data_IF_723587168537
#
_entry.id   IF_723587168537
#
_cell.length_a   1.000
_cell.length_b   1.000
_cell.length_c   1.000
_cell.angle_alpha   90.00
_cell.angle_beta   90.00
_cell.angle_gamma   90.00
#
_symmetry.space_group_name_H-M   'P 1'
#
loop_
_entity.id
_entity.type
_entity.pdbx_description
1 polymer ?
#
# COMPACT_ATOMS: atom_id res chain seq x y z
N UNK A 1 81.61 12.19 -52.09
CA UNK A 1 81.10 11.15 -51.43
C UNK A 1 80.69 12.03 -50.07
N UNK A 2 80.80 13.18 -49.97
CA UNK A 2 80.11 13.56 -48.86
C UNK A 2 79.00 14.76 -48.78
N UNK A 3 78.70 15.00 -49.79
CA UNK A 3 77.47 15.79 -50.30
C UNK A 3 76.22 15.04 -50.70
N UNK A 4 76.02 13.95 -51.03
CA UNK A 4 74.61 13.35 -51.03
C UNK A 4 74.34 12.81 -49.95
N UNK A 5 75.34 12.31 -49.10
CA UNK A 5 74.63 11.66 -47.88
C UNK A 5 74.01 12.88 -46.85
N UNK A 6 74.95 14.16 -46.92
CA UNK A 6 73.96 14.59 -45.76
C UNK A 6 72.61 15.40 -46.31
N UNK A 7 72.49 15.24 -47.68
CA UNK A 7 71.47 16.04 -48.43
C UNK A 7 70.13 14.84 -48.29
N UNK A 8 70.49 13.24 -48.18
CA UNK A 8 69.61 11.99 -48.40
C UNK A 8 69.32 12.00 -46.46
N UNK A 9 70.13 12.30 -45.62
CA UNK A 9 69.74 12.85 -44.12
C UNK A 9 68.61 13.74 -43.71
N UNK A 10 68.87 14.81 -44.74
CA UNK A 10 67.67 15.70 -44.68
C UNK A 10 66.51 15.66 -45.02
N UNK A 11 66.76 14.94 -46.05
CA UNK A 11 64.93 14.69 -46.89
C UNK A 11 64.55 14.02 -46.11
N UNK A 12 65.35 12.71 -45.28
CA UNK A 12 64.66 11.58 -44.57
C UNK A 12 64.38 12.21 -43.12
N UNK A 13 64.74 13.21 -42.84
CA UNK A 13 64.28 13.82 -41.35
C UNK A 13 63.24 14.56 -41.37
N UNK A 14 63.11 15.29 -42.83
CA UNK A 14 62.11 16.13 -43.12
C UNK A 14 60.50 15.38 -43.34
N UNK A 15 60.87 14.33 -44.06
CA UNK A 15 59.68 13.52 -44.37
C UNK A 15 59.23 12.40 -43.02
N UNK A 16 60.31 11.81 -42.03
CA UNK A 16 59.88 11.49 -40.83
C UNK A 16 58.58 12.82 -40.06
N UNK A 17 59.67 14.17 -39.57
CA UNK A 17 58.52 14.96 -39.11
C UNK A 17 57.76 15.50 -40.16
N UNK A 18 57.82 15.51 -41.02
CA UNK A 18 55.81 16.10 -41.64
C UNK A 18 55.17 14.88 -41.12
N UNK A 19 55.55 13.22 -42.00
CA UNK A 19 54.76 12.39 -41.05
C UNK A 19 54.09 12.49 -39.66
N UNK A 20 55.08 12.62 -38.39
CA UNK A 20 54.52 13.14 -37.45
C UNK A 20 53.61 14.41 -37.34
N UNK A 21 53.72 15.15 -37.65
CA UNK A 21 53.08 16.75 -37.37
C UNK A 21 51.83 16.01 -38.61
N UNK A 22 51.48 15.44 -39.56
CA UNK A 22 50.52 14.92 -40.42
C UNK A 22 49.55 13.99 -39.62
N UNK A 23 50.01 13.08 -39.30
CA UNK A 23 49.76 12.20 -38.04
C UNK A 23 49.21 12.62 -36.18
N UNK A 24 49.97 13.63 -36.19
CA UNK A 24 48.98 14.09 -35.35
C UNK A 24 47.66 15.09 -35.61
N UNK A 25 47.94 15.54 -36.81
CA UNK A 25 46.55 16.64 -36.74
C UNK A 25 45.43 15.44 -37.57
N UNK A 26 45.91 14.93 -38.20
CA UNK A 26 45.12 13.75 -38.28
C UNK A 26 44.16 12.74 -37.32
N UNK A 27 44.85 12.70 -36.56
CA UNK A 27 44.07 12.16 -35.11
C UNK A 27 43.57 13.08 -33.97
N UNK A 28 43.96 14.39 -34.30
CA UNK A 28 43.08 15.31 -33.50
C UNK A 28 41.71 15.22 -34.58
N UNK A 29 41.43 15.10 -35.48
CA UNK A 29 40.67 15.72 -36.67
C UNK A 29 39.99 14.56 -36.65
N UNK A 30 40.41 13.13 -36.58
CA UNK A 30 39.21 12.16 -36.28
C UNK A 30 38.74 12.23 -34.46
N UNK A 31 39.46 12.02 -33.53
CA UNK A 31 39.11 12.24 -32.89
C UNK A 31 38.05 13.78 -32.43
N UNK A 32 38.19 15.13 -33.11
CA UNK A 32 37.43 15.68 -32.94
C UNK A 32 35.87 15.18 -33.77
N UNK A 33 36.02 15.00 -34.83
CA UNK A 33 35.16 13.80 -35.77
C UNK A 33 34.45 12.81 -34.57
N UNK A 34 34.99 12.09 -33.87
CA UNK A 34 34.28 11.19 -33.11
C UNK A 34 33.41 11.93 -31.95
N UNK A 35 33.91 13.27 -31.35
CA UNK A 35 33.91 13.60 -30.32
C UNK A 35 32.56 14.40 -30.67
N UNK A 36 32.31 15.80 -32.01
CA UNK A 36 31.23 15.47 -32.57
C UNK A 36 30.27 14.87 -32.81
N UNK A 37 30.69 13.39 -33.53
CA UNK A 37 29.57 12.41 -33.58
C UNK A 37 28.77 12.09 -32.57
N UNK A 38 29.03 11.95 -31.03
CA UNK A 38 28.88 11.23 -29.71
C UNK A 38 28.48 12.05 -29.48
N UNK A 39 28.38 13.39 -29.21
CA UNK A 39 28.09 14.80 -29.16
C UNK A 39 26.13 14.86 -29.49
N UNK A 40 26.34 14.90 -30.64
CA UNK A 40 25.08 14.90 -31.54
C UNK A 40 24.23 13.78 -31.28
N UNK A 41 24.95 12.59 -30.96
CA UNK A 41 23.88 11.39 -30.66
C UNK A 41 23.08 11.70 -29.40
N UNK A 42 24.42 12.38 -28.18
CA UNK A 42 23.98 12.64 -26.56
C UNK A 42 22.61 13.95 -26.86
N UNK A 43 22.66 14.37 -27.48
CA UNK A 43 21.80 15.64 -27.47
C UNK A 43 20.44 15.44 -28.27
N UNK A 44 20.55 14.30 -29.10
CA UNK A 44 19.26 13.78 -29.92
C UNK A 44 18.90 12.98 -29.04
N UNK A 45 19.39 12.03 -28.19
CA UNK A 45 19.34 11.01 -27.22
C UNK A 45 17.95 11.99 -25.95
N UNK A 46 18.96 13.07 -25.50
CA UNK A 46 18.53 14.37 -24.30
C UNK A 46 17.04 14.88 -25.10
N UNK A 47 17.03 15.58 -26.02
CA UNK A 47 15.96 15.92 -27.16
C UNK A 47 14.63 14.31 -27.28
N UNK A 48 14.85 13.56 -27.10
CA UNK A 48 13.76 12.27 -26.97
C UNK A 48 13.49 11.96 -25.91
N UNK A 49 14.19 11.59 -24.95
CA UNK A 49 13.93 11.11 -23.19
C UNK A 49 13.38 12.80 -23.10
N UNK A 50 13.64 13.87 -23.26
CA UNK A 50 12.59 15.21 -22.87
C UNK A 50 11.00 15.19 -23.36
N UNK A 51 11.59 15.05 -24.73
CA UNK A 51 9.72 14.35 -25.28
C UNK A 51 9.18 13.51 -24.96
N UNK A 52 9.39 12.26 -24.64
CA UNK A 52 8.64 10.89 -24.18
C UNK A 52 8.42 11.34 -22.71
N UNK A 53 9.55 11.28 -22.01
CA UNK A 53 8.91 12.21 -20.07
C UNK A 53 8.30 13.16 -20.03
N UNK A 54 7.91 14.93 -21.12
CA UNK A 54 6.87 15.30 -21.25
C UNK A 54 5.56 14.91 -21.84
N UNK A 55 5.65 13.87 -22.96
CA UNK A 55 4.43 13.40 -23.36
C UNK A 55 4.02 12.22 -21.96
N UNK A 56 4.64 12.06 -21.74
CA UNK A 56 4.35 10.64 -20.28
C UNK A 56 3.79 11.57 -19.08
N UNK A 57 4.21 12.99 -18.98
CA UNK A 57 3.99 13.62 -17.74
C UNK A 57 2.75 14.39 -17.90
N UNK A 58 2.45 15.12 -18.82
CA UNK A 58 1.04 15.20 -19.90
C UNK A 58 -0.03 13.95 -19.92
N UNK A 59 0.08 13.07 -20.12
CA UNK A 59 -0.59 12.06 -20.00
C UNK A 59 -0.76 11.68 -18.80
N UNK A 60 -0.13 11.81 -17.56
CA UNK A 60 -0.08 11.35 -16.03
C UNK A 60 -0.95 12.29 -15.70
N UNK A 61 -0.79 13.71 -16.12
CA UNK A 61 -1.51 14.97 -15.71
C UNK A 61 -2.80 14.97 -15.88
N UNK A 62 -3.20 14.44 -17.70
CA UNK A 62 -4.51 14.34 -17.89
C UNK A 62 -4.98 13.11 -17.19
N UNK A 63 -4.66 11.95 -16.88
CA UNK A 63 -5.43 10.96 -16.15
C UNK A 63 -6.04 11.73 -15.06
N UNK A 64 -4.73 12.69 -14.07
CA UNK A 64 -5.01 13.22 -12.74
C UNK A 64 -6.26 14.31 -12.81
N UNK A 65 -6.72 14.03 -13.80
CA UNK A 65 -7.88 15.13 -14.45
C UNK A 65 -8.93 14.26 -14.01
N UNK A 66 -9.51 13.55 -13.96
CA UNK A 66 -10.51 12.02 -13.92
C UNK A 66 -11.34 12.42 -13.36
N UNK A 67 -12.75 11.95 -13.10
CA UNK A 67 -13.40 11.85 -11.99
C UNK A 67 -12.44 10.22 -11.45
N UNK A 68 -11.97 9.30 -11.98
CA UNK A 68 -11.79 8.22 -10.99
C UNK A 68 -10.49 9.00 -10.72
N UNK A 69 -9.71 9.54 -10.35
CA UNK A 69 -8.18 10.24 -10.19
C UNK A 69 -8.71 11.42 -8.94
N UNK A 70 -10.39 12.14 -8.81
CA UNK A 70 -10.44 12.74 -7.66
C UNK A 70 -11.27 11.50 -6.88
N UNK A 71 -12.05 10.54 -7.32
CA UNK A 71 -12.25 10.01 -6.10
C UNK A 71 -11.21 8.82 -5.60
N UNK A 72 -10.35 8.43 -6.03
CA UNK A 72 -9.25 7.91 -6.06
C UNK A 72 -8.51 8.59 -4.75
N UNK A 73 -8.14 9.89 -5.18
CA UNK A 73 -7.67 11.21 -4.38
C UNK A 73 -8.34 10.93 -2.56
N UNK A 74 -9.79 11.19 -2.96
CA UNK A 74 -10.32 11.83 -1.67
C UNK A 74 -10.54 10.28 -0.69
N UNK A 75 -10.36 8.73 -1.64
CA UNK A 75 -9.90 7.91 -0.71
C UNK A 75 -9.28 7.40 -0.15
N UNK A 76 -7.74 7.65 -0.79
CA UNK A 76 -6.23 7.82 -0.50
C UNK A 76 -5.95 9.01 0.66
N UNK A 77 -6.50 10.11 0.59
CA UNK A 77 -6.38 11.13 1.50
C UNK A 77 -7.37 10.47 3.00
N UNK A 78 -8.49 10.35 2.82
CA UNK A 78 -9.30 9.82 3.71
C UNK A 78 -8.53 8.81 4.31
N UNK A 79 -8.23 7.41 3.91
CA UNK A 79 -7.25 6.72 4.30
C UNK A 79 -6.30 7.25 4.79
N UNK A 80 -5.39 7.90 4.22
CA UNK A 80 -3.90 8.16 4.92
C UNK A 80 -4.63 8.66 6.79
N UNK A 81 -5.26 10.01 6.66
CA UNK A 81 -6.02 11.07 7.70
C UNK A 81 -6.28 9.58 8.85
N UNK A 82 -7.07 8.47 8.17
CA UNK A 82 -7.64 7.89 9.01
C UNK A 82 -7.11 7.10 9.83
N UNK A 83 -5.26 6.68 9.47
CA UNK A 83 -4.72 5.94 9.94
C UNK A 83 -3.65 6.59 10.75
N UNK A 84 -3.41 8.31 10.73
CA UNK A 84 -2.63 9.07 11.79
C UNK A 84 -3.31 8.90 12.64
N UNK A 85 -4.59 8.54 13.27
CA UNK A 85 -5.26 8.59 14.42
C UNK A 85 -4.93 7.38 15.40
N UNK A 86 -4.29 6.13 15.24
CA UNK A 86 -3.89 5.12 15.36
C UNK A 86 -2.30 5.22 15.52
N UNK A 87 -1.93 5.98 14.91
CA UNK A 87 -0.25 6.25 15.05
C UNK A 87 -0.39 7.08 16.29
N UNK A 88 -1.09 7.91 15.92
CA UNK A 88 -0.22 9.24 17.44
C UNK A 88 -0.99 8.37 18.66
N UNK A 89 -2.13 7.79 18.61
CA UNK A 89 -2.50 7.41 19.73
C UNK A 89 -1.96 6.10 20.42
N UNK A 90 -1.22 5.22 19.99
CA UNK A 90 -0.39 4.46 19.93
C UNK A 90 0.87 4.13 21.13
N UNK A 91 1.80 5.37 20.65
CA UNK A 91 2.41 5.78 21.98
C UNK A 91 1.89 6.48 23.30
N UNK A 92 0.18 7.06 23.44
CA UNK A 92 -0.16 6.95 24.80
C UNK A 92 -1.00 5.46 25.31
N UNK A 93 -1.24 4.82 24.58
CA UNK A 93 -2.13 3.56 24.74
C UNK A 93 -1.10 2.43 25.37
N UNK A 94 -0.28 2.70 24.28
CA UNK A 94 1.43 1.85 25.27
C UNK A 94 2.16 2.14 26.41
N UNK A 95 1.31 3.29 26.78
CA UNK A 95 2.10 3.78 28.88
C UNK A 95 0.81 3.35 29.57
N UNK A 96 -0.33 3.21 29.22
CA UNK A 96 -1.14 2.70 30.03
C UNK A 96 -1.78 1.29 30.07
N UNK A 97 -1.60 0.80 28.98
CA UNK A 97 -1.81 -1.25 28.55
C UNK A 97 -0.66 -1.75 28.74
N UNK A 98 -0.68 -2.73 29.50
CA UNK A 98 0.85 -3.43 29.18
C UNK A 98 1.15 -4.22 28.26
N UNK A 99 2.60 -4.64 28.16
CA UNK A 99 2.48 -4.87 26.97
C UNK A 99 1.91 -6.47 26.62
N UNK A 100 1.32 -7.70 27.45
CA UNK A 100 1.00 -8.61 27.32
C UNK A 100 -0.54 -8.63 26.91
N UNK A 101 -1.04 -7.37 27.46
CA UNK A 101 -2.54 -7.20 26.47
C UNK A 101 -2.30 -7.08 24.83
N UNK A 102 -1.14 -6.31 24.55
CA UNK A 102 -1.25 -5.85 22.82
C UNK A 102 -0.56 -7.23 22.57
N UNK A 103 -0.29 -8.04 23.35
CA UNK A 103 0.12 -9.39 22.42
C UNK A 103 -0.96 -10.50 22.30
N UNK A 104 -2.16 -10.27 23.64
CA UNK A 104 -3.16 -10.85 22.85
C UNK A 104 -4.39 -10.40 21.93
N UNK A 105 -4.19 -9.19 22.06
CA UNK A 105 -5.07 -8.00 20.93
C UNK A 105 -4.36 -8.35 19.64
N UNK A 106 -2.77 -9.01 19.19
CA UNK A 106 -2.55 -9.32 18.36
C UNK A 106 -2.90 -10.51 17.56
N UNK A 107 -2.91 -11.33 18.74
CA UNK A 107 -3.23 -12.86 18.03
C UNK A 107 -5.00 -12.40 17.72
N UNK A 108 -6.22 -11.93 18.69
CA UNK A 108 -6.87 -11.54 18.66
C UNK A 108 -7.21 -11.54 16.92
N UNK A 109 -6.72 -10.07 16.60
CA UNK A 109 -6.48 -9.64 15.20
C UNK A 109 -6.11 -10.11 14.34
N UNK A 110 -5.31 -11.15 14.34
CA UNK A 110 -4.61 -12.30 13.16
C UNK A 110 -6.06 -13.17 13.25
N UNK A 111 -6.63 -13.95 14.37
CA UNK A 111 -7.42 -14.99 14.04
C UNK A 111 -8.76 -13.92 13.13
N UNK A 112 -9.28 -12.71 13.55
CA UNK A 112 -10.20 -12.07 13.37
C UNK A 112 -10.25 -11.75 11.55
N UNK A 113 -8.73 -11.62 11.33
CA UNK A 113 -8.47 -11.32 10.27
C UNK A 113 -8.55 -12.58 8.78
N UNK A 114 -8.28 -13.68 9.44
CA UNK A 114 -8.24 -14.99 8.51
C UNK A 114 -9.95 -15.53 8.92
N UNK A 115 -10.56 -14.80 9.97
CA UNK A 115 -12.08 -15.25 9.91
C UNK A 115 -13.00 -14.90 8.94
N UNK A 116 -12.66 -13.49 8.86
CA UNK A 116 -13.74 -12.14 8.32
C UNK A 116 -13.54 -13.05 6.54
N UNK A 117 -12.33 -13.48 6.05
CA UNK A 117 -12.06 -13.98 5.25
C UNK A 117 -12.99 -15.26 4.76
N UNK A 118 -13.53 -15.72 5.95
CA UNK A 118 -13.85 -17.55 5.38
C UNK A 118 -15.57 -17.05 6.06
N UNK A 119 -15.76 -15.59 6.39
CA UNK A 119 -17.25 -15.59 6.79
C UNK A 119 -18.33 -15.23 5.95
N UNK A 120 -17.78 -14.86 4.51
CA UNK A 120 -18.54 -13.85 3.66
C UNK A 120 -18.20 -14.86 2.36
N UNK A 121 -17.29 -15.66 2.52
CA UNK A 121 -17.14 -16.75 1.33
C UNK A 121 -16.53 -15.83 -0.25
N UNK A 122 -16.03 -14.42 0.61
CA UNK A 122 -15.73 -13.66 -0.78
C UNK A 122 -17.03 -13.13 -1.11
N UNK A 123 -17.87 -13.20 -1.58
CA UNK A 123 -19.57 -12.91 -2.39
C UNK A 123 -19.15 -11.16 -1.90
N UNK A 124 -18.82 -10.41 -0.85
CA UNK A 124 -18.75 -9.45 -0.48
C UNK A 124 -17.95 -8.25 -2.38
N UNK A 125 -16.87 -9.16 -2.85
CA UNK A 125 -16.41 -8.48 -3.90
C UNK A 125 -17.01 -8.79 -5.11
N UNK A 126 -17.87 -9.86 -5.11
CA UNK A 126 -18.90 -9.95 -6.45
C UNK A 126 -20.07 -8.80 -6.45
N UNK A 127 -19.90 -8.45 -5.78
CA UNK A 127 -21.39 -7.15 -5.48
C UNK A 127 -20.92 -5.86 -6.36
N UNK A 128 -19.55 -5.83 -7.55
CA UNK A 128 -19.47 -4.91 -7.90
C UNK A 128 -19.98 -5.34 -9.56
N UNK A 129 -20.04 -6.60 -9.75
CA UNK A 129 -19.91 -7.20 -10.98
C UNK A 129 -21.34 -6.81 -11.85
N UNK A 130 -22.68 -7.14 -11.16
CA UNK A 130 -23.69 -7.38 -11.58
C UNK A 130 -23.77 -5.70 -12.22
N UNK A 131 -24.63 -5.90 -13.66
CA UNK A 131 -25.15 -4.86 -14.22
C UNK A 131 -26.65 -3.68 -13.45
N UNK A 132 -26.99 -4.56 -12.89
CA UNK A 132 -28.56 -4.33 -12.20
C UNK A 132 -28.50 -4.14 -10.79
N UNK A 133 -28.65 -3.28 -10.36
CA UNK A 133 -28.87 -3.02 -8.51
C UNK A 133 -29.27 -4.16 -7.63
N UNK A 134 -30.36 -4.87 -8.42
CA UNK A 134 -30.98 -5.79 -7.45
C UNK A 134 -30.02 -6.99 -7.25
N UNK A 135 -29.46 -7.22 -7.98
CA UNK A 135 -28.71 -8.11 -8.18
C UNK A 135 -27.81 -7.97 -7.00
N UNK A 136 -27.04 -6.95 -7.43
CA UNK A 136 -25.86 -6.10 -6.32
C UNK A 136 -26.41 -6.82 -5.29
N UNK A 137 -27.58 -6.12 -4.80
CA UNK A 137 -27.89 -5.61 -3.58
C UNK A 137 -28.31 -7.17 -2.94
N UNK A 138 -29.04 -8.17 -3.71
CA UNK A 138 -29.02 -9.88 -3.38
C UNK A 138 -27.62 -10.29 -2.87
N UNK A 139 -26.51 -9.79 -3.60
CA UNK A 139 -25.73 -10.65 -3.38
C UNK A 139 -24.77 -10.16 -1.45
N UNK A 140 -24.96 -8.64 -1.59
CA UNK A 140 -24.63 -7.87 -0.25
C UNK A 140 -26.01 -8.70 0.65
N UNK A 141 -27.05 -9.57 0.36
CA UNK A 141 -27.53 -9.50 1.75
C UNK A 141 -27.28 -11.38 2.29
N UNK A 142 -26.74 -11.84 0.96
CA UNK A 142 -26.44 -13.43 1.11
C UNK A 142 -24.54 -13.06 1.85
N UNK A 143 -24.01 -12.18 1.42
CA UNK A 143 -22.80 -11.87 1.65
C UNK A 143 -22.90 -11.97 3.74
N UNK A 144 -24.06 -11.06 4.06
CA UNK A 144 -24.47 -10.40 5.44
C UNK A 144 -24.99 -11.90 5.92
N UNK A 145 -25.87 -12.59 5.54
CA UNK A 145 -26.58 -13.84 5.77
C UNK A 145 -25.28 -14.92 6.17
N UNK A 146 -24.58 -15.36 5.41
CA UNK A 146 -23.48 -16.35 5.83
C UNK A 146 -22.24 -15.60 6.66
N UNK A 147 -22.41 -14.37 6.90
CA UNK A 147 -21.62 -13.65 7.82
C UNK A 147 -22.33 -13.59 9.39
N UNK A 148 -23.15 -13.80 9.27
CA UNK A 148 -24.12 -14.07 10.61
C UNK A 148 -24.30 -15.61 10.91
N UNK A 149 -24.38 -16.68 9.94
CA UNK A 149 -24.41 -17.87 10.23
C UNK A 149 -22.97 -18.28 10.62
N UNK A 150 -21.59 -17.94 10.33
CA UNK A 150 -20.35 -18.21 10.44
C UNK A 150 -20.12 -17.70 11.65
N UNK A 151 -20.73 -16.50 12.04
CA UNK A 151 -20.52 -16.18 13.78
C UNK A 151 -21.26 -16.80 14.56
N UNK A 152 -22.22 -17.39 13.64
CA UNK A 152 -23.29 -17.87 15.22
C UNK A 152 -22.99 -19.63 15.32
N UNK A 153 -22.44 -20.15 14.25
CA UNK A 153 -21.40 -21.42 14.28
C UNK A 153 -20.68 -21.05 15.29
N UNK A 154 -19.34 -20.03 14.75
CA UNK A 154 -17.73 -19.60 15.75
C UNK A 154 -17.99 -19.30 16.84
N UNK A 155 -19.30 -18.76 17.39
CA UNK A 155 -20.13 -18.39 18.95
C UNK A 155 -19.95 -19.78 19.64
N UNK A 156 -21.22 -21.03 19.16
CA UNK A 156 -20.97 -22.58 19.81
C UNK A 156 -19.57 -23.14 19.47
N UNK A 157 -18.97 -22.68 18.64
CA UNK A 157 -17.32 -23.28 19.05
C UNK A 157 -16.84 -23.12 19.78
N UNK A 158 -16.35 -21.65 20.09
CA UNK A 158 -16.24 -20.87 21.46
C UNK A 158 -16.72 -21.46 22.71
N UNK A 159 -18.11 -21.10 22.60
CA UNK A 159 -18.65 -22.08 23.67
C UNK A 159 -18.31 -22.92 24.30
N UNK A 160 -18.06 -24.00 23.53
CA UNK A 160 -17.93 -25.20 23.86
C UNK A 160 -16.60 -25.68 24.14
N UNK A 161 -15.65 -25.03 23.19
CA UNK A 161 -14.17 -25.46 23.22
C UNK A 161 -13.33 -24.00 24.09
N UNK A 162 -13.70 -23.55 24.54
CA UNK A 162 -13.28 -21.88 24.88
C UNK A 162 -11.52 -21.93 25.75
N UNK A 163 -11.93 -22.98 26.79
CA UNK A 163 -10.47 -23.78 27.50
C UNK A 163 -9.27 -24.19 26.64
N UNK A 164 -10.01 -24.99 25.70
CA UNK A 164 -8.60 -25.66 24.65
C UNK A 164 -8.03 -25.03 23.76
N UNK A 165 -9.34 -23.59 23.53
CA UNK A 165 -8.73 -23.25 22.39
C UNK A 165 -8.09 -22.00 22.79
N UNK A 166 -8.38 -21.83 24.39
CA UNK A 166 -6.77 -20.90 24.89
C UNK A 166 -5.41 -21.21 25.46
N UNK A 167 -5.44 -22.79 25.39
CA UNK A 167 -4.21 -23.45 25.69
C UNK A 167 -3.48 -23.58 24.23
N UNK A 168 -4.35 -23.51 23.07
CA UNK A 168 -4.13 -23.88 21.84
C UNK A 168 -3.39 -22.62 21.53
N UNK A 169 -3.65 -21.12 21.73
CA UNK A 169 -3.43 -20.26 21.87
C UNK A 169 -2.25 -19.64 22.59
N UNK A 170 -2.29 -20.39 23.62
CA UNK A 170 -1.07 -19.69 24.68
C UNK A 170 -1.58 -18.63 25.12
N UNK A 171 -3.00 -18.54 25.43
CA UNK A 171 -3.63 -16.86 25.76
C UNK A 171 -3.49 -17.40 27.68
N UNK A 172 -3.40 -16.35 28.62
CA UNK A 172 -3.71 -16.46 29.65
C UNK A 172 -5.61 -16.25 29.89
N UNK A 173 -5.73 -17.50 30.93
CA UNK A 173 -7.52 -17.30 31.16
C UNK A 173 -7.98 -15.70 31.35
N UNK A 174 -7.46 -15.01 31.88
CA UNK A 174 -7.71 -13.69 32.45
C UNK A 174 -7.87 -13.08 30.57
N UNK A 175 -7.49 -13.13 29.66
CA UNK A 175 -8.24 -13.00 27.88
C UNK A 175 -9.19 -13.97 27.32
N UNK A 176 -10.07 -14.86 28.22
CA UNK A 176 -11.14 -15.59 27.61
C UNK A 176 -12.40 -14.92 26.84
N UNK A 177 -12.35 -13.52 27.42
CA UNK A 177 -13.19 -12.64 26.89
C UNK A 177 -13.25 -12.06 25.49
N UNK A 178 -11.79 -12.31 25.08
CA UNK A 178 -11.19 -12.17 23.68
C UNK A 178 -11.70 -13.08 22.75
N UNK A 179 -11.82 -14.38 22.73
CA UNK A 179 -12.34 -15.46 22.08
C UNK A 179 -14.27 -15.71 21.83
N UNK A 180 -14.68 -14.96 23.33
CA UNK A 180 -16.16 -14.78 23.40
C UNK A 180 -16.30 -13.49 22.14
N UNK A 181 -15.79 -12.13 22.28
CA UNK A 181 -16.16 -11.07 21.40
C UNK A 181 -15.65 -11.59 20.33
N UNK A 182 -14.64 -12.50 19.98
CA UNK A 182 -14.48 -13.06 18.42
C UNK A 182 -15.69 -13.21 17.35
N UNK A 183 -16.36 -13.66 17.50
CA UNK A 183 -17.71 -14.22 16.56
C UNK A 183 -18.33 -12.68 16.77
N UNK A 184 -18.58 -11.47 17.52
CA UNK A 184 -19.23 -10.21 17.21
C UNK A 184 -18.23 -10.00 15.99
N UNK A 185 -17.17 -9.53 16.78
CA UNK A 185 -16.23 -8.92 15.64
C UNK A 185 -16.10 -9.57 14.68
N UNK A 186 -16.06 -10.35 14.27
CA UNK A 186 -16.03 -11.07 12.90
C UNK A 186 -17.59 -10.93 12.31
N UNK A 187 -18.38 -10.85 12.52
CA UNK A 187 -20.06 -10.11 12.52
C UNK A 187 -19.92 -8.32 11.69
N UNK A 188 -19.17 -7.89 12.84
CA UNK A 188 -19.38 -6.49 12.51
C UNK A 188 -18.37 -5.90 11.35
N UNK A 189 -17.02 -6.70 11.36
CA UNK A 189 -15.99 -6.83 10.28
C UNK A 189 -16.85 -6.79 8.88
N UNK A 190 -17.12 -8.42 9.00
CA UNK A 190 -17.84 -8.68 7.72
C UNK A 190 -19.02 -7.80 7.37
N UNK A 191 -19.67 -7.18 8.09
CA UNK A 191 -20.80 -6.62 7.82
C UNK A 191 -20.27 -5.16 7.10
N UNK A 192 -19.41 -4.70 7.85
CA UNK A 192 -18.75 -3.46 7.41
C UNK A 192 -18.30 -3.60 6.08
N UNK A 193 -17.64 -4.73 5.56
CA UNK A 193 -16.75 -4.57 4.54
C UNK A 193 -17.94 -5.23 3.43
N UNK A 194 -19.02 -5.96 3.42
CA UNK A 194 -20.46 -6.18 2.56
C UNK A 194 -20.62 -4.47 2.48
N UNK A 195 -20.77 -3.80 3.08
CA UNK A 195 -21.26 -2.12 2.91
C UNK A 195 -20.27 -1.33 2.37
N UNK A 196 -18.64 -1.97 2.55
CA UNK A 196 -18.20 -0.73 1.92
C UNK A 196 -17.83 -1.37 0.20
N UNK A 197 -18.14 -2.53 0.33
CA UNK A 197 -18.20 -2.89 -1.39
C UNK A 197 -19.26 -2.30 -2.04
N UNK A 198 -20.98 -2.68 -1.38
CA UNK A 198 -21.82 -1.64 -1.70
C UNK A 198 -21.47 -0.01 -1.85
N UNK A 199 -20.73 0.77 -1.25
CA UNK A 199 -20.58 2.04 -1.43
C UNK A 199 -19.38 2.23 -2.36
N UNK A 200 -18.62 1.36 -3.20
CA UNK A 200 -17.80 1.09 -4.18
C UNK A 200 -18.63 1.33 -5.23
N UNK A 201 -19.62 0.33 -5.61
CA UNK A 201 -20.10 0.42 -6.35
C UNK A 201 -21.15 1.43 -6.53
N UNK A 202 -21.99 2.40 -5.46
CA UNK A 202 -22.17 3.23 -5.49
C UNK A 202 -21.43 4.38 -6.17
N UNK A 203 -19.92 4.38 -6.36
CA UNK A 203 -18.82 5.15 -6.15
C UNK A 203 -19.29 6.64 -4.95
N UNK A 204 -19.86 5.97 -3.87
CA UNK A 204 -20.00 6.99 -2.66
C UNK A 204 -18.41 7.45 -2.42
N UNK A 205 -17.08 7.34 -2.48
CA UNK A 205 -16.09 7.38 -1.97
C UNK A 205 -15.98 8.87 -0.90
N UNK A 206 -16.90 9.63 -0.98
CA UNK A 206 -16.73 10.90 0.34
C UNK A 206 -17.40 10.10 1.42
N UNK A 207 -18.18 8.78 1.20
CA UNK A 207 -19.41 8.85 2.59
C UNK A 207 -17.86 7.37 2.82
N UNK A 208 -17.55 6.56 1.98
CA UNK A 208 -16.25 5.61 2.48
C UNK A 208 -15.19 6.29 3.65
N UNK A 209 -14.95 7.52 2.68
CA UNK A 209 -13.68 8.01 3.24
C UNK A 209 -14.11 8.99 4.63
N UNK A 210 -15.44 9.13 5.21
CA UNK A 210 -16.20 9.87 6.24
C UNK A 210 -16.25 8.57 6.84
N UNK A 211 -16.97 7.57 6.83
CA UNK A 211 -16.74 6.39 7.88
C UNK A 211 -15.89 5.96 8.28
N UNK A 212 -14.55 5.56 6.89
CA UNK A 212 -13.04 5.35 7.69
C UNK A 212 -12.65 5.89 8.84
N UNK A 213 -13.05 7.31 8.66
CA UNK A 213 -12.58 8.52 9.64
C UNK A 213 -13.14 7.98 10.86
N UNK A 214 -14.41 8.45 11.05
CA UNK A 214 -15.35 7.93 12.11
C UNK A 214 -15.26 6.51 12.97
N UNK A 215 -14.69 6.26 11.84
CA UNK A 215 -14.49 4.49 12.79
C UNK A 215 -12.87 4.08 14.01
N UNK A 216 -11.82 4.96 13.08
CA UNK A 216 -11.01 4.74 13.67
C UNK A 216 -10.96 6.05 15.15
N UNK A 217 -11.70 6.96 14.66
CA UNK A 217 -11.56 7.94 15.90
C UNK A 217 -12.60 7.31 17.04
N UNK A 218 -13.94 6.83 16.88
CA UNK A 218 -14.65 5.96 17.93
C UNK A 218 -13.59 4.83 18.27
N UNK A 219 -12.87 4.24 17.77
CA UNK A 219 -12.24 3.50 18.12
C UNK A 219 -10.95 3.69 18.95
N UNK A 220 -10.44 4.87 18.63
CA UNK A 220 -9.67 5.52 19.52
C UNK A 220 -9.82 6.22 20.73
N UNK A 221 -11.08 6.42 20.66
CA UNK A 221 -11.84 7.38 21.50
C UNK A 221 -12.08 6.39 22.46
N UNK A 222 -12.85 5.34 22.43
CA UNK A 222 -12.67 4.42 23.50
C UNK A 222 -11.93 3.45 23.86
N UNK A 223 -10.88 3.15 23.29
CA UNK A 223 -9.56 3.12 23.97
C UNK A 223 -8.89 3.26 24.95
N UNK A 224 -9.31 4.82 24.74
CA UNK A 224 -8.21 5.89 25.35
C UNK A 224 -9.47 5.79 26.94
N UNK A 225 -10.57 6.20 26.74
CA UNK A 225 -11.45 6.04 27.76
C UNK A 225 -11.48 4.88 28.79
N UNK A 226 -11.31 3.82 27.84
CA UNK A 226 -11.08 2.12 28.99
C UNK A 226 -9.60 2.50 29.40
N UNK A 227 -8.47 3.26 28.62
CA UNK A 227 -7.54 3.30 29.33
C UNK A 227 -6.88 4.22 30.76
N UNK A 228 -8.53 5.18 30.54
CA UNK A 228 -8.56 5.84 31.76
C UNK A 228 -9.19 5.14 33.22
N UNK A 229 -9.83 4.25 32.89
CA UNK A 229 -11.05 3.68 33.74
C UNK A 229 -9.92 2.30 34.04
N UNK A 230 -8.82 2.26 33.73
CA UNK A 230 -7.79 1.13 33.69
C UNK A 230 -8.46 -0.32 33.75
N UNK A 231 -9.19 -0.76 32.40
CA UNK A 231 -9.73 -1.80 31.89
C UNK A 231 -8.53 -2.59 31.45
N UNK A 232 -8.26 -3.49 31.51
CA UNK A 232 -7.51 -4.57 30.71
C UNK A 232 -8.12 -4.84 29.69
N UNK A 233 -8.77 -4.65 29.18
CA UNK A 233 -9.75 -5.71 27.96
C UNK A 233 -10.05 -4.22 27.14
N UNK A 234 -9.54 -3.04 27.60
CA UNK A 234 -9.91 -1.33 26.96
C UNK A 234 -9.66 -1.63 24.97
N UNK A 235 -8.50 -2.03 25.25
CA UNK A 235 -8.14 -2.30 23.55
C UNK A 235 -9.00 -2.98 23.00
N UNK A 236 -9.38 -4.24 23.33
CA UNK A 236 -10.20 -4.82 22.20
C UNK A 236 -11.81 -3.92 22.62
N UNK A 237 -12.11 -3.86 23.89
CA UNK A 237 -13.83 -3.23 23.50
C UNK A 237 -13.34 -2.10 22.70
N UNK A 238 -12.40 -1.64 22.44
CA UNK A 238 -12.47 -0.10 21.56
C UNK A 238 -12.65 -0.72 20.48
N UNK A 239 -11.91 -1.75 19.95
CA UNK A 239 -12.12 -1.90 18.64
C UNK A 239 -13.46 -3.11 18.06
N UNK A 240 -13.68 -3.12 18.94
CA UNK A 240 -15.55 -3.93 18.31
C UNK A 240 -16.12 -2.57 18.52
N UNK A 241 -16.31 -1.73 19.25
CA UNK A 241 -17.11 -0.01 19.43
C UNK A 241 -16.68 0.56 18.48
N UNK A 242 -15.58 0.51 17.45
CA UNK A 242 -15.68 1.02 16.21
C UNK A 242 -15.77 0.31 15.05
N UNK A 243 -16.24 -1.03 14.82
CA UNK A 243 -16.22 -1.62 13.39
C UNK A 243 -17.90 -1.70 13.98
#
# INVERSE_FOLDING_TARGET
MSVEYSAIYGRLYNEVNFRKSYNVQCTKYQARRVLNSSFKTQHSKLNIQHFVISNLLKQLIALLKTDITRNTSILISGTVLAQVIPLVLQPVLRRYFEPEVFGAYAVYISILAILIMASSLRYEQAVVLPKADKHAANLVFVSLLFSVLFSLLLLVVVLIWNQKLLQFLNLKPAYAVFLYLLPLGVFLSGAYQSLYFWLIRKKAFKGISYNKFVRRAFEGSSQLAFALIKTGNGLLFGDIIGN
#
